data_IF_158770921056
#
_entry.id   IF_158770921056
#
_cell.length_a   1.000
_cell.length_b   1.000
_cell.length_c   1.000
_cell.angle_alpha   90.00
_cell.angle_beta   90.00
_cell.angle_gamma   90.00
#
_symmetry.space_group_name_H-M   'P 1'
#
loop_
_entity.id
_entity.type
_entity.pdbx_description
1 polymer ?
#
# COMPACT_ATOMS: atom_id res chain seq x y z
N UNK A 1 -15.67 -3.03 41.79
CA UNK A 1 -14.76 -2.19 40.94
C UNK A 1 -15.82 -1.85 39.54
N UNK A 2 -15.93 -0.36 39.13
CA UNK A 2 -16.52 -0.33 38.11
C UNK A 2 -15.88 -1.06 36.79
N UNK A 3 -16.30 -2.20 35.89
CA UNK A 3 -15.91 -2.56 34.85
C UNK A 3 -15.60 -1.76 33.31
N UNK A 4 -16.48 -0.84 33.17
CA UNK A 4 -16.86 -0.08 32.56
C UNK A 4 -16.08 1.03 32.57
N UNK A 5 -15.82 1.59 33.52
CA UNK A 5 -15.08 2.65 34.11
C UNK A 5 -13.79 2.52 33.15
N UNK A 6 -12.76 1.43 33.77
CA UNK A 6 -11.75 1.53 33.60
C UNK A 6 -11.34 0.79 32.35
N UNK A 7 -12.50 0.11 31.55
CA UNK A 7 -12.49 -0.01 29.98
C UNK A 7 -12.54 1.02 29.10
N UNK A 8 -12.96 2.05 29.97
CA UNK A 8 -13.35 3.39 28.85
C UNK A 8 -11.68 4.30 28.58
N UNK A 9 -11.13 3.97 30.03
CA UNK A 9 -9.73 4.73 30.28
C UNK A 9 -8.91 3.69 29.03
N UNK A 10 -9.06 2.57 29.41
CA UNK A 10 -8.52 1.50 28.26
C UNK A 10 -8.56 2.24 26.91
N UNK A 11 -9.94 1.91 26.18
CA UNK A 11 -10.39 2.60 24.76
C UNK A 11 -9.77 3.93 24.79
N UNK A 12 -9.72 4.92 25.73
CA UNK A 12 -9.05 6.29 25.29
C UNK A 12 -7.63 5.95 24.65
N UNK A 13 -6.58 5.16 25.26
CA UNK A 13 -5.78 4.96 25.31
C UNK A 13 -5.49 4.16 23.71
N UNK A 14 -6.73 3.32 23.71
CA UNK A 14 -6.91 2.85 22.27
C UNK A 14 -7.01 3.81 21.16
N UNK A 15 -7.54 4.98 21.28
CA UNK A 15 -8.11 5.98 20.14
C UNK A 15 -6.59 6.46 19.98
N UNK A 16 -5.66 7.14 21.14
CA UNK A 16 -4.80 7.70 20.97
C UNK A 16 -3.64 6.98 20.15
N UNK A 17 -3.59 5.09 20.10
CA UNK A 17 -2.58 4.41 19.41
C UNK A 17 -2.82 4.91 18.10
N UNK A 18 -4.73 5.18 17.74
CA UNK A 18 -5.21 4.85 16.16
C UNK A 18 -4.69 6.15 16.17
N UNK A 19 -4.35 7.38 16.63
CA UNK A 19 -4.33 8.57 16.59
C UNK A 19 -2.76 8.64 16.03
N UNK A 20 -1.85 7.96 16.35
CA UNK A 20 -0.74 7.12 16.03
C UNK A 20 -0.30 6.65 14.98
N UNK A 21 -1.63 6.25 14.46
CA UNK A 21 -1.13 5.49 13.38
C UNK A 21 -0.36 4.00 13.68
N UNK A 22 -0.94 3.58 14.80
CA UNK A 22 -1.05 2.29 15.48
C UNK A 22 -2.29 0.97 15.67
N UNK A 23 -2.47 -0.30 15.56
CA UNK A 23 -3.13 -0.45 15.82
C UNK A 23 -3.89 -0.62 17.21
N UNK A 24 -5.38 -0.03 17.47
CA UNK A 24 -5.91 0.38 18.75
C UNK A 24 -6.10 -0.06 19.62
N UNK A 25 -5.32 -0.66 20.12
CA UNK A 25 -5.15 -1.84 21.67
C UNK A 25 -4.88 -0.49 22.55
N UNK A 26 -5.18 -0.26 24.06
CA UNK A 26 -5.46 0.33 25.02
C UNK A 26 -5.44 -0.73 26.34
N UNK A 27 -4.22 -0.60 27.41
CA UNK A 27 -4.07 -1.16 28.48
C UNK A 27 -4.31 -0.69 29.62
N UNK A 28 -5.03 -1.11 30.55
CA UNK A 28 -4.86 -0.11 32.00
C UNK A 28 -4.62 -1.43 33.14
N UNK A 29 -3.18 -1.22 34.25
CA UNK A 29 -3.76 -2.25 35.12
C UNK A 29 -4.06 -1.77 37.05
N UNK A 30 -4.74 -2.15 37.29
CA UNK A 30 -5.51 -1.42 38.50
C UNK A 30 -5.41 -2.36 39.57
N UNK A 31 -4.99 -1.76 40.79
CA UNK A 31 -4.94 -1.99 41.84
C UNK A 31 -6.40 -2.56 42.52
N UNK A 32 -6.61 -3.41 43.03
CA UNK A 32 -8.07 -3.84 43.56
C UNK A 32 -8.18 -3.65 44.90
N UNK A 33 -7.42 -3.23 45.64
CA UNK A 33 -7.82 -2.24 46.99
C UNK A 33 -7.87 -1.25 46.80
N UNK A 34 -8.00 -0.39 46.17
CA UNK A 34 -8.09 1.32 46.32
C UNK A 34 -8.55 1.58 45.07
N UNK A 35 -8.87 1.14 43.66
CA UNK A 35 -8.97 1.23 42.63
C UNK A 35 -8.24 2.40 41.96
N UNK A 36 -6.95 2.41 42.72
CA UNK A 36 -5.73 2.69 42.02
C UNK A 36 -5.19 2.49 40.40
N UNK A 37 -5.43 3.30 39.48
CA UNK A 37 -4.77 2.74 37.88
C UNK A 37 -2.82 2.67 38.24
N UNK A 38 -2.37 1.86 38.30
CA UNK A 38 -0.94 1.47 38.77
C UNK A 38 -0.39 1.16 37.15
N UNK A 39 -0.91 1.25 36.05
CA UNK A 39 0.26 1.24 34.95
C UNK A 39 -1.23 1.73 33.52
N UNK A 40 -0.43 2.24 32.76
CA UNK A 40 -1.26 2.23 31.10
C UNK A 40 -0.31 1.58 30.12
N UNK A 41 -1.30 1.51 29.01
CA UNK A 41 -0.60 1.43 28.09
C UNK A 41 -1.07 1.38 27.05
N UNK A 42 -0.53 1.99 25.85
CA UNK A 42 -0.85 1.70 24.32
C UNK A 42 0.16 0.80 23.33
N UNK A 43 -0.67 0.42 22.22
CA UNK A 43 0.13 -0.21 21.47
C UNK A 43 1.36 0.80 20.69
N UNK A 44 2.53 0.64 20.43
CA UNK A 44 3.91 1.30 19.76
C UNK A 44 4.35 0.37 18.86
N UNK A 45 3.90 -0.51 18.77
CA UNK A 45 4.83 -1.49 17.49
C UNK A 45 5.47 -1.15 16.56
N UNK A 46 5.23 -0.23 15.38
CA UNK A 46 5.19 0.48 14.51
C UNK A 46 6.34 1.47 14.89
N UNK A 47 5.93 2.46 15.65
CA UNK A 47 7.01 3.69 15.96
C UNK A 47 7.91 3.10 16.87
N UNK A 48 7.98 2.34 17.85
CA UNK A 48 8.79 1.52 18.46
C UNK A 48 9.56 0.46 17.57
N UNK A 49 9.05 0.51 16.66
CA UNK A 49 10.09 -0.69 15.98
C UNK A 49 10.23 -2.09 16.17
N UNK A 50 9.30 -2.51 17.24
CA UNK A 50 9.38 -3.63 18.67
C UNK A 50 8.02 -4.11 18.60
N UNK A 51 8.57 -5.78 18.48
CA UNK A 51 7.24 -6.65 18.50
C UNK A 51 6.75 -7.04 19.86
N UNK A 52 7.46 -5.58 21.10
CA UNK A 52 6.92 -6.37 22.22
C UNK A 52 6.10 -4.89 22.75
N UNK A 53 6.25 -4.10 22.21
CA UNK A 53 5.17 -3.29 22.20
C UNK A 53 3.80 -3.21 22.08
N UNK A 54 3.31 -4.13 23.00
CA UNK A 54 1.82 -4.45 22.99
C UNK A 54 1.23 -3.50 24.15
N UNK A 55 0.20 -3.00 24.10
CA UNK A 55 -0.29 -2.34 25.27
C UNK A 55 -0.19 -2.92 26.23
N UNK A 56 -0.65 -4.16 26.69
CA UNK A 56 -1.03 -5.27 28.06
C UNK A 56 0.77 -4.70 28.45
N UNK A 57 2.06 -5.71 27.80
CA UNK A 57 2.72 -5.51 28.23
C UNK A 57 3.52 -4.15 28.69
N UNK A 58 3.39 -3.06 28.20
CA UNK A 58 3.65 -1.85 28.41
C UNK A 58 2.66 -1.50 29.68
N UNK A 59 1.66 -1.93 29.65
CA UNK A 59 0.75 -1.49 31.26
C UNK A 59 1.29 -2.51 32.09
N UNK A 60 1.52 -3.70 31.67
CA UNK A 60 2.61 -4.55 33.03
C UNK A 60 3.91 -3.97 33.35
N UNK A 61 4.79 -3.40 32.65
CA UNK A 61 5.74 -3.20 33.03
C UNK A 61 5.66 -1.49 33.81
N UNK A 62 4.73 -0.68 33.62
CA UNK A 62 4.13 0.34 34.42
C UNK A 62 3.94 0.14 35.82
N UNK A 63 3.11 -0.84 35.53
CA UNK A 63 2.27 -1.39 37.13
C UNK A 63 3.80 -1.98 37.97
N UNK A 64 4.33 -2.73 37.45
CA UNK A 64 5.75 -3.22 37.78
C UNK A 64 6.43 -2.25 38.30
N UNK A 65 6.66 -1.40 37.97
CA UNK A 65 7.41 -0.39 38.41
C UNK A 65 7.25 0.34 39.70
N UNK A 66 5.72 0.84 39.45
CA UNK A 66 4.96 1.60 40.30
C UNK A 66 4.90 0.66 41.47
N UNK A 67 4.75 -0.28 41.49
CA UNK A 67 4.65 -1.11 42.94
C UNK A 67 5.56 -1.74 43.39
N UNK A 68 6.60 -1.92 42.32
CA UNK A 68 8.33 -2.19 43.07
C UNK A 68 8.56 -3.29 42.81
N UNK A 69 7.97 -4.16 41.96
CA UNK A 69 8.10 -5.38 42.31
C UNK A 69 7.75 -5.87 41.05
N UNK A 70 7.50 -7.13 40.38
CA UNK A 70 7.05 -8.18 39.45
C UNK A 70 5.87 -8.84 39.47
N UNK A 71 5.58 -8.84 40.71
CA UNK A 71 4.23 -9.88 41.09
C UNK A 71 3.09 -8.79 41.44
N UNK A 72 2.16 -9.12 40.56
CA UNK A 72 0.75 -8.02 40.54
C UNK A 72 -0.52 -8.57 40.82
N UNK A 73 -0.16 -9.34 41.80
CA UNK A 73 -1.31 -10.22 42.97
C UNK A 73 -1.93 -8.97 43.54
N UNK A 74 -3.31 -9.25 43.29
CA UNK A 74 -4.72 -8.12 43.81
C UNK A 74 -4.22 -6.83 42.66
N UNK A 75 -4.34 -7.22 41.68
CA UNK A 75 -4.25 -6.59 40.58
C UNK A 75 -5.25 -6.91 39.18
N UNK A 76 -6.00 -6.11 38.69
CA UNK A 76 -6.64 -6.58 37.65
C UNK A 76 -6.02 -5.49 35.98
N UNK A 77 -5.84 -6.25 34.78
CA UNK A 77 -5.69 -6.12 33.88
C UNK A 77 -6.81 -5.83 33.17
N UNK A 78 -6.86 -4.33 32.60
CA UNK A 78 -8.57 -4.38 31.56
C UNK A 78 -7.51 -4.03 30.15
N UNK A 79 -8.05 -4.70 29.20
CA UNK A 79 -7.23 -3.93 27.28
C UNK A 79 -8.69 -4.61 26.84
N UNK A 80 -8.26 -3.68 25.73
CA UNK A 80 -9.44 -3.40 24.47
C UNK A 80 -9.65 -4.62 23.96
N UNK A 81 -8.57 -5.31 23.65
CA UNK A 81 -8.52 -6.30 23.02
C UNK A 81 -8.27 -7.65 23.81
N UNK A 82 -8.41 -9.04 23.62
CA UNK A 82 -8.33 -10.09 23.95
C UNK A 82 -6.80 -10.34 23.54
N UNK A 83 -6.10 -10.77 25.08
CA UNK A 83 -4.63 -11.06 25.12
C UNK A 83 -3.92 -11.77 24.00
N UNK A 84 -3.59 -11.90 23.11
CA UNK A 84 -2.71 -12.88 21.96
C UNK A 84 -1.40 -13.44 23.22
N UNK A 85 -1.05 -14.47 22.24
CA UNK A 85 0.10 -15.52 23.67
C UNK A 85 0.73 -15.09 24.39
N UNK A 86 1.76 -13.91 23.71
CA UNK A 86 2.22 -13.31 24.06
C UNK A 86 2.55 -12.63 25.52
N UNK A 87 0.95 -12.26 25.37
CA UNK A 87 0.34 -11.14 26.37
C UNK A 87 -0.35 -11.92 27.61
N UNK A 88 -0.64 -13.08 27.08
CA UNK A 88 -1.21 -14.19 28.01
C UNK A 88 -0.23 -14.26 28.62
N UNK A 89 1.16 -15.08 28.28
CA UNK A 89 2.15 -15.38 28.91
C UNK A 89 2.86 -14.35 30.27
N UNK A 90 2.90 -13.07 29.68
CA UNK A 90 3.23 -11.85 30.51
C UNK A 90 2.19 -11.84 31.46
N UNK A 91 0.57 -11.68 31.47
CA UNK A 91 -0.25 -12.03 32.20
C UNK A 91 0.08 -13.08 33.70
N UNK A 92 0.05 -14.19 33.14
CA UNK A 92 0.58 -15.20 34.05
C UNK A 92 1.34 -15.22 34.93
N UNK A 93 2.95 -14.76 34.21
CA UNK A 93 4.28 -14.90 34.47
C UNK A 93 3.86 -13.51 35.94
N UNK A 94 3.82 -11.92 35.46
CA UNK A 94 3.02 -11.07 36.57
C UNK A 94 1.95 -11.76 37.46
N UNK A 95 1.57 -12.73 37.53
CA UNK A 95 0.79 -13.23 38.58
C UNK A 95 -0.98 -11.97 38.81
N UNK A 96 -0.75 -11.30 37.73
CA UNK A 96 -2.61 -10.68 37.80
C UNK A 96 -3.58 -12.16 38.08
N UNK A 97 -4.73 -11.39 39.22
CA UNK A 97 -5.75 -11.66 39.64
C UNK A 97 -6.85 -11.92 38.54
N UNK A 98 -6.99 -11.27 37.96
CA UNK A 98 -8.17 -10.70 36.78
C UNK A 98 -7.78 -10.35 35.59
N UNK A 99 -8.17 -10.69 34.80
CA UNK A 99 -8.21 -9.99 33.36
C UNK A 99 -9.55 -9.95 32.48
N UNK A 100 -9.76 -8.33 32.48
CA UNK A 100 -11.16 -7.69 31.50
C UNK A 100 -10.98 -7.71 30.72
N UNK A 101 -11.51 -8.24 29.01
CA UNK A 101 -10.76 -7.59 28.49
C UNK A 101 -12.44 -7.56 27.31
N UNK A 102 -12.28 -6.33 26.22
CA UNK A 102 -13.51 -5.70 25.22
C UNK A 102 -13.61 -6.71 24.45
N UNK A 103 -13.17 -6.62 22.59
CA UNK A 103 -13.37 -7.56 22.22
C UNK A 103 -12.46 -8.44 21.82
N UNK A 104 -13.02 -10.08 21.25
CA UNK A 104 -12.21 -10.67 21.05
C UNK A 104 -11.68 -10.81 19.73
N UNK A 105 -10.47 -11.56 19.77
CA UNK A 105 -9.81 -11.78 18.80
C UNK A 105 -9.79 -13.17 18.26
N UNK A 106 -10.32 -13.50 16.62
CA UNK A 106 -10.00 -14.50 16.17
C UNK A 106 -9.04 -14.57 15.47
N UNK A 107 -8.07 -14.55 15.51
CA UNK A 107 -6.71 -14.43 14.75
C UNK A 107 -6.01 -14.83 15.71
N UNK A 108 -5.48 -14.30 17.00
CA UNK A 108 -4.49 -14.29 18.10
C UNK A 108 -4.98 -14.63 19.34
N UNK A 109 -6.45 -13.89 20.17
CA UNK A 109 -6.94 -14.57 21.09
C UNK A 109 -6.55 -15.70 22.07
N UNK A 110 -6.00 -15.06 23.08
CA UNK A 110 -5.54 -16.50 23.72
C UNK A 110 -6.04 -16.55 25.38
N UNK A 111 -7.65 -16.40 25.07
CA UNK A 111 -8.22 -16.52 26.28
C UNK A 111 -10.25 -17.37 25.81
N UNK A 112 -9.71 -17.57 24.83
CA UNK A 112 -10.72 -18.44 24.39
C UNK A 112 -10.88 -18.73 22.98
N UNK A 113 -10.63 -17.64 22.04
CA UNK A 113 -11.24 -17.53 20.86
C UNK A 113 -10.21 -18.02 19.92
N UNK A 114 -9.07 -18.35 20.27
CA UNK A 114 -7.76 -19.20 19.04
C UNK A 114 -7.96 -20.21 19.89
N UNK A 115 -6.98 -20.37 21.51
CA UNK A 115 -6.64 -21.12 22.31
C UNK A 115 -7.27 -20.64 23.94
N UNK A 116 -6.85 -21.61 24.85
CA UNK A 116 -6.99 -20.81 25.88
C UNK A 116 -5.85 -21.18 26.71
N UNK A 117 -4.99 -20.34 26.63
CA UNK A 117 -3.82 -20.38 27.60
C UNK A 117 -4.19 -20.62 28.78
N UNK A 118 -4.78 -19.82 29.97
CA UNK A 118 -4.92 -19.72 31.29
C UNK A 118 -5.91 -21.38 31.84
N UNK A 119 -6.33 -21.71 31.38
CA UNK A 119 -6.59 -23.51 31.31
C UNK A 119 -5.74 -24.39 31.12
N UNK A 120 -4.40 -24.06 30.73
CA UNK A 120 -3.19 -24.75 30.84
C UNK A 120 -3.02 -25.13 32.24
N UNK A 121 -2.13 -25.71 32.45
CA UNK A 121 -1.88 -26.45 33.88
C UNK A 121 -0.43 -25.36 34.23
N UNK A 122 -0.41 -23.98 34.25
CA UNK A 122 0.28 -23.47 34.76
C UNK A 122 0.11 -22.74 35.80
N UNK A 123 1.43 -22.46 36.82
CA UNK A 123 1.60 -22.36 37.85
C UNK A 123 0.66 -20.77 38.57
N UNK A 124 -0.21 -20.10 37.43
CA UNK A 124 -1.12 -19.08 37.85
C UNK A 124 -1.91 -19.43 37.03
N UNK A 125 -3.70 -18.62 37.57
CA UNK A 125 -4.31 -18.87 36.76
C UNK A 125 -5.50 -18.02 36.86
N UNK A 126 -5.45 -16.32 36.23
CA UNK A 126 -6.29 -15.47 36.40
C UNK A 126 -7.48 -15.76 35.95
N UNK A 127 -8.43 -14.79 36.94
CA UNK A 127 -9.85 -15.06 36.60
C UNK A 127 -10.24 -14.08 34.86
N UNK A 128 -10.66 -14.65 33.90
CA UNK A 128 -11.44 -14.25 32.85
C UNK A 128 -12.61 -13.06 32.68
N UNK A 129 -12.82 -11.92 32.44
CA UNK A 129 -13.70 -11.20 32.42
C UNK A 129 -14.37 -11.01 30.97
N UNK A 130 -14.96 -11.33 30.11
CA UNK A 130 -14.73 -11.13 28.55
C UNK A 130 -15.96 -10.23 27.89
N UNK A 131 -16.00 -9.95 27.36
CA UNK A 131 -17.05 -8.50 26.26
C UNK A 131 -17.77 -7.73 27.14
N UNK A 132 -16.51 -6.66 27.92
CA UNK A 132 -16.85 -5.43 28.46
C UNK A 132 -16.74 -4.33 27.47
N UNK A 133 -17.64 -3.88 27.30
CA UNK A 133 -17.56 -2.36 25.94
C UNK A 133 -16.65 -3.05 24.38
N UNK A 134 -17.65 -4.10 24.18
CA UNK A 134 -16.69 -5.02 23.31
C UNK A 134 -17.36 -4.30 22.21
N UNK A 135 -18.46 -4.10 21.91
CA UNK A 135 -18.46 -3.31 20.60
C UNK A 135 -17.79 -1.78 20.33
N UNK A 136 -17.74 -1.21 21.28
CA UNK A 136 -16.93 0.01 21.46
C UNK A 136 -15.62 -0.15 20.86
N UNK A 137 -14.83 -1.60 21.39
CA UNK A 137 -13.74 -2.06 21.01
C UNK A 137 -13.32 -2.60 19.59
N UNK A 138 -14.62 -3.22 19.22
CA UNK A 138 -14.37 -3.38 18.04
C UNK A 138 -14.92 -2.44 16.85
N UNK A 139 -15.66 -1.27 16.82
CA UNK A 139 -15.34 -0.34 16.49
C UNK A 139 -14.38 0.69 15.79
N UNK A 140 -13.91 1.00 16.61
CA UNK A 140 -12.03 1.29 16.67
C UNK A 140 -11.37 0.63 15.86
N UNK A 141 -10.99 -0.60 16.15
CA UNK A 141 -10.39 -1.77 15.07
C UNK A 141 -11.25 -1.51 13.86
N UNK A 142 -12.33 -1.98 13.72
CA UNK A 142 -12.88 -1.90 12.18
C UNK A 142 -12.76 -0.35 11.29
N UNK A 143 -12.79 1.10 12.21
CA UNK A 143 -12.70 2.05 11.57
C UNK A 143 -10.93 2.45 11.25
N UNK A 144 -10.40 1.64 12.13
CA UNK A 144 -8.81 2.15 11.60
C UNK A 144 -8.32 1.03 10.44
N UNK A 145 -8.68 -0.03 10.53
CA UNK A 145 -8.20 -1.08 9.92
C UNK A 145 -8.84 -0.30 7.72
N UNK A 146 -9.99 -0.04 8.18
CA UNK A 146 -11.24 0.03 7.16
C UNK A 146 -10.18 1.60 6.62
N UNK A 147 -9.93 2.40 7.82
CA UNK A 147 -9.30 3.43 6.81
C UNK A 147 -7.68 3.12 6.19
N UNK A 148 -6.86 2.52 7.40
CA UNK A 148 -5.64 1.66 6.24
C UNK A 148 -5.99 1.14 4.87
N UNK A 149 -7.01 0.50 4.74
CA UNK A 149 -7.19 -0.08 3.55
C UNK A 149 -7.55 0.85 2.07
N UNK A 150 -8.49 2.32 2.85
CA UNK A 150 -8.83 2.78 1.92
C UNK A 150 -7.41 3.67 1.88
N UNK A 151 -7.00 3.94 2.60
CA UNK A 151 -5.30 4.40 2.22
C UNK A 151 -4.63 3.96 1.22
N UNK A 152 -4.11 3.08 1.68
CA UNK A 152 -3.80 1.30 0.07
C UNK A 152 -4.05 1.70 -0.79
N UNK A 153 -5.21 1.22 -0.87
CA UNK A 153 -5.98 1.50 -2.11
C UNK A 153 -6.09 3.07 -2.89
N UNK A 154 -6.10 4.14 -2.40
CA UNK A 154 -5.82 5.35 -3.04
C UNK A 154 -4.26 5.42 -3.13
N UNK A 155 -3.31 4.89 -2.36
CA UNK A 155 -1.52 4.89 -2.95
C UNK A 155 -1.37 3.66 -4.13
N UNK A 156 -2.53 2.86 -4.74
CA UNK A 156 -2.15 2.10 -5.44
C UNK A 156 -2.22 2.47 -6.70
N UNK A 157 -1.17 2.13 -7.62
CA UNK A 157 -1.05 2.57 -9.15
C UNK A 157 -1.95 1.68 -9.78
N UNK A 158 -2.55 2.43 -10.78
CA UNK A 158 -3.45 1.00 -11.54
C UNK A 158 -3.55 1.38 -12.62
N UNK A 159 -3.48 0.47 -13.84
CA UNK A 159 -3.56 0.88 -15.07
C UNK A 159 -4.99 0.41 -15.52
N UNK A 160 -5.61 1.66 -15.92
CA UNK A 160 -6.96 1.22 -16.92
C UNK A 160 -7.18 1.13 -18.05
N UNK A 161 -7.45 0.11 -18.70
CA UNK A 161 -7.46 0.24 -20.25
C UNK A 161 -8.62 0.98 -21.14
N UNK A 162 -8.40 1.74 -21.99
CA UNK A 162 -9.02 2.80 -22.02
C UNK A 162 -10.08 1.61 -23.21
N UNK A 163 -11.35 2.27 -23.00
CA UNK A 163 -12.60 1.36 -24.18
C UNK A 163 -13.24 2.02 -24.18
N UNK A 164 -13.94 3.49 -23.96
CA UNK A 164 -14.62 4.66 -24.25
C UNK A 164 -13.84 5.80 -24.84
N UNK A 165 -15.31 6.15 -25.19
CA UNK A 165 -14.65 7.91 -26.29
C UNK A 165 -13.96 8.40 -24.95
N UNK A 166 -14.90 8.72 -23.67
CA UNK A 166 -14.46 9.86 -22.39
C UNK A 166 -12.76 9.23 -21.94
N UNK A 167 -12.45 8.43 -22.10
CA UNK A 167 -10.82 7.79 -22.16
C UNK A 167 -10.06 8.00 -22.70
N UNK A 168 -10.53 7.98 -23.97
CA UNK A 168 -9.60 8.21 -25.38
C UNK A 168 -9.60 9.55 -25.54
N UNK A 169 -10.10 10.24 -24.97
CA UNK A 169 -10.29 12.06 -24.84
C UNK A 169 -9.15 12.47 -23.41
N UNK A 170 -9.10 11.48 -22.67
CA UNK A 170 -8.73 11.59 -21.59
C UNK A 170 -7.23 11.42 -21.74
N UNK A 171 -6.96 10.19 -22.75
CA UNK A 171 -5.62 10.06 -22.95
C UNK A 171 -5.30 11.56 -24.18
N UNK A 172 -5.65 11.87 -25.13
CA UNK A 172 -5.51 12.61 -26.19
C UNK A 172 -4.79 14.11 -25.25
N UNK A 173 -5.74 14.34 -24.10
CA UNK A 173 -5.40 15.52 -23.42
C UNK A 173 -3.99 15.31 -22.41
N UNK A 174 -4.01 14.03 -22.07
CA UNK A 174 -2.71 13.65 -21.28
C UNK A 174 -1.69 14.12 -22.18
N UNK A 175 -1.52 13.40 -23.43
CA UNK A 175 -1.00 13.73 -24.46
C UNK A 175 -0.49 15.09 -24.60
N UNK A 176 -1.17 16.00 -25.34
CA UNK A 176 -0.89 17.25 -25.61
C UNK A 176 -0.14 17.97 -24.38
N UNK A 177 -0.68 18.17 -23.08
CA UNK A 177 0.04 18.07 -21.83
C UNK A 177 1.18 17.73 -21.54
N UNK A 178 1.41 16.79 -21.57
CA UNK A 178 3.02 16.22 -21.26
C UNK A 178 3.57 16.25 -23.00
N UNK A 179 3.62 16.10 -23.57
CA UNK A 179 4.10 16.49 -25.16
C UNK A 179 4.80 18.09 -24.90
N UNK A 180 3.78 19.08 -24.77
CA UNK A 180 4.00 20.06 -24.94
C UNK A 180 5.09 20.67 -23.93
N UNK A 181 5.21 19.67 -22.62
CA UNK A 181 5.82 20.24 -21.63
C UNK A 181 7.32 19.39 -22.15
N UNK A 182 7.45 18.50 -22.88
CA UNK A 182 8.50 17.48 -22.26
C UNK A 182 9.65 17.81 -23.71
N UNK A 183 9.19 17.78 -24.85
CA UNK A 183 9.72 17.55 -26.27
C UNK A 183 9.87 18.98 -26.68
N UNK A 184 9.69 20.53 -26.49
CA UNK A 184 10.07 21.70 -26.77
C UNK A 184 11.85 21.56 -26.55
N UNK A 185 12.32 20.55 -26.20
CA UNK A 185 14.31 20.49 -25.83
C UNK A 185 14.83 19.74 -26.98
N UNK A 186 13.81 19.40 -27.48
CA UNK A 186 14.04 17.83 -28.27
C UNK A 186 13.89 18.27 -29.89
N UNK A 187 12.48 18.33 -30.28
CA UNK A 187 12.11 18.83 -31.27
C UNK A 187 11.69 20.38 -31.34
N UNK A 188 11.14 20.70 -33.00
CA UNK A 188 10.14 21.88 -32.79
C UNK A 188 8.72 21.59 -32.79
N UNK A 189 8.75 22.71 -31.97
CA UNK A 189 6.80 23.21 -31.89
C UNK A 189 6.26 22.45 -33.01
N UNK A 190 6.58 22.76 -34.05
CA UNK A 190 5.59 22.58 -35.93
C UNK A 190 6.04 20.62 -36.05
N UNK A 191 7.09 20.13 -35.42
CA UNK A 191 7.23 18.23 -35.09
C UNK A 191 6.00 18.09 -34.13
N UNK A 192 6.21 19.27 -32.91
CA UNK A 192 5.14 18.51 -31.87
C UNK A 192 3.58 18.66 -32.41
N UNK A 193 3.39 19.53 -32.65
CA UNK A 193 1.90 19.65 -33.55
C UNK A 193 2.10 18.50 -34.35
N UNK A 194 2.22 18.24 -34.91
CA UNK A 194 2.09 17.15 -36.20
C UNK A 194 2.28 15.99 -35.57
N UNK A 195 2.85 15.43 -34.86
CA UNK A 195 2.92 14.44 -34.19
C UNK A 195 1.70 13.96 -33.25
N UNK A 196 1.61 15.06 -32.15
CA UNK A 196 0.28 15.25 -31.88
C UNK A 196 -1.07 14.62 -32.76
N UNK A 197 -1.27 15.71 -33.62
CA UNK A 197 -1.81 15.52 -34.56
C UNK A 197 -2.83 14.13 -34.98
N UNK A 198 -1.32 13.79 -35.52
CA UNK A 198 -1.11 12.32 -36.45
C UNK A 198 -1.26 11.15 -35.71
N UNK A 199 -0.31 11.22 -34.51
CA UNK A 199 -0.12 9.81 -33.22
C UNK A 199 -0.68 10.04 -32.15
N UNK A 200 -1.56 11.51 -31.61
CA UNK A 200 -2.03 11.30 -30.38
C UNK A 200 -3.19 12.41 -29.86
N UNK A 201 -3.83 12.32 -31.37
CA UNK A 201 -5.27 13.01 -31.11
C UNK A 201 -6.38 12.51 -30.58
N UNK A 202 -7.58 12.21 -30.70
CA UNK A 202 -8.24 11.24 -29.70
C UNK A 202 -9.10 10.52 -31.41
N UNK A 203 -8.76 11.17 -32.38
CA UNK A 203 -8.96 10.01 -33.86
C UNK A 203 -8.03 9.39 -34.06
N UNK A 204 -6.89 9.79 -33.49
CA UNK A 204 -5.65 8.49 -34.15
C UNK A 204 -5.34 7.56 -33.22
N UNK A 205 -5.96 8.03 -31.80
CA UNK A 205 -5.94 7.05 -30.91
C UNK A 205 -7.07 5.78 -30.34
N UNK A 206 -7.79 6.32 -31.19
CA UNK A 206 -9.49 5.79 -31.71
C UNK A 206 -9.04 4.78 -33.01
N UNK A 207 -8.61 4.89 -34.10
CA UNK A 207 -7.90 4.22 -35.30
C UNK A 207 -6.90 3.25 -34.39
N UNK A 208 -6.29 3.91 -34.05
CA UNK A 208 -4.79 3.11 -33.10
C UNK A 208 -5.30 1.61 -32.53
N UNK A 209 -6.91 1.69 -31.64
CA UNK A 209 -7.44 0.85 -30.83
C UNK A 209 -8.40 -0.21 -31.89
N UNK A 210 -8.72 0.35 -32.83
CA UNK A 210 -9.26 -0.50 -34.24
C UNK A 210 -7.99 -1.15 -34.70
N UNK A 211 -7.25 -0.93 -34.69
CA UNK A 211 -6.39 -1.31 -35.34
C UNK A 211 -5.22 -2.27 -34.70
N UNK A 212 -5.74 -2.41 -33.14
CA UNK A 212 -5.11 -3.82 -32.24
C UNK A 212 -4.35 -2.96 -30.57
N UNK A 213 -3.94 -1.97 -31.11
CA UNK A 213 -3.63 -1.27 -29.64
C UNK A 213 -4.44 -1.45 -28.66
N UNK A 214 -3.44 -1.50 -27.76
CA UNK A 214 -4.38 -1.35 -26.29
C UNK A 214 -3.90 -0.17 -25.41
N UNK A 215 -3.94 0.79 -25.11
CA UNK A 215 -3.84 1.85 -24.21
C UNK A 215 -4.40 1.27 -22.81
N UNK A 216 -3.91 2.48 -21.84
CA UNK A 216 -3.86 2.12 -20.47
C UNK A 216 -3.26 3.44 -19.97
N UNK A 217 -4.45 3.88 -19.11
CA UNK A 217 -4.28 5.26 -18.45
C UNK A 217 -3.93 4.41 -17.08
N UNK A 218 -2.77 5.48 -16.68
CA UNK A 218 -1.82 5.27 -15.84
C UNK A 218 -2.17 6.30 -14.43
N UNK A 219 -3.32 5.30 -13.26
CA UNK A 219 -3.49 6.22 -12.22
C UNK A 219 -2.88 5.66 -10.66
N UNK A 220 -2.82 7.27 -10.01
CA UNK A 220 -2.66 7.09 -8.72
C UNK A 220 -4.06 7.44 -7.61
N UNK A 221 -5.11 6.49 -7.23
CA UNK A 221 -6.14 7.14 -6.85
C UNK A 221 -7.13 7.43 -7.86
N UNK A 222 -7.55 8.88 -7.76
CA UNK A 222 -8.19 9.30 -8.94
C UNK A 222 -7.54 10.40 -9.45
N UNK A 223 -6.03 10.63 -9.57
CA UNK A 223 -5.40 11.11 -10.46
C UNK A 223 -5.04 10.75 -11.39
N UNK A 224 -5.17 11.06 -12.82
CA UNK A 224 -4.27 10.37 -13.98
C UNK A 224 -2.78 10.68 -13.86
N UNK A 225 -1.80 10.08 -13.93
CA UNK A 225 -0.39 10.69 -13.65
C UNK A 225 0.48 10.32 -15.08
N UNK A 226 -0.25 9.18 -15.75
CA UNK A 226 0.73 9.13 -17.12
C UNK A 226 -0.48 8.43 -17.89
N UNK A 227 -0.10 7.54 -19.15
CA UNK A 227 -0.79 6.51 -19.81
C UNK A 227 0.97 5.97 -20.35
N UNK A 228 0.10 4.83 -21.13
CA UNK A 228 0.95 3.85 -21.99
C UNK A 228 0.29 2.88 -23.09
N UNK A 229 0.59 2.81 -24.10
CA UNK A 229 0.04 2.07 -25.34
C UNK A 229 0.61 1.39 -25.85
N UNK A 230 0.74 0.17 -26.03
CA UNK A 230 0.85 -0.95 -26.60
C UNK A 230 0.42 -1.79 -27.94
N UNK A 231 1.03 -2.70 -28.76
CA UNK A 231 0.77 -3.25 -29.63
C UNK A 231 1.46 -4.87 -29.76
N UNK A 232 0.84 -5.50 -29.65
CA UNK A 232 1.12 -7.18 -29.67
C UNK A 232 1.82 -7.20 -31.22
N UNK A 233 2.91 -7.67 -31.04
CA UNK A 233 3.33 -7.89 -32.74
C UNK A 233 2.93 -9.07 -33.29
N UNK A 234 3.41 -9.41 -34.31
CA UNK A 234 3.21 -10.99 -34.69
C UNK A 234 4.06 -11.99 -34.45
N UNK A 235 5.58 -11.16 -34.34
CA UNK A 235 6.76 -12.09 -34.03
C UNK A 235 6.60 -12.57 -32.49
N UNK A 236 5.33 -12.05 -31.52
CA UNK A 236 5.45 -12.99 -30.24
C UNK A 236 6.09 -11.50 -29.19
N UNK A 237 6.37 -10.59 -29.44
CA UNK A 237 6.50 -9.59 -28.97
C UNK A 237 5.37 -8.29 -28.75
N UNK A 238 5.65 -7.48 -28.10
CA UNK A 238 4.65 -6.50 -27.22
C UNK A 238 5.55 -5.15 -27.88
N UNK A 239 5.11 -4.76 -29.16
CA UNK A 239 5.50 -3.33 -29.07
C UNK A 239 5.07 -2.03 -28.23
N UNK A 240 5.75 -1.75 -27.21
CA UNK A 240 5.46 -0.75 -26.43
C UNK A 240 5.49 0.69 -27.27
N UNK A 241 4.56 1.23 -27.72
CA UNK A 241 4.34 2.69 -28.63
C UNK A 241 4.88 3.88 -27.82
N UNK A 242 3.90 3.58 -26.80
CA UNK A 242 4.19 5.02 -25.83
C UNK A 242 3.86 4.48 -24.16
N UNK A 243 5.03 5.38 -23.47
CA UNK A 243 4.78 5.31 -22.48
C UNK A 243 4.98 7.42 -21.24
N UNK A 244 4.19 8.02 -21.14
CA UNK A 244 4.30 8.96 -21.05
C UNK A 244 3.88 9.43 -19.41
N UNK A 245 4.44 10.04 -18.77
CA UNK A 245 4.38 10.55 -17.30
C UNK A 245 4.63 12.02 -17.15
N UNK A 246 3.37 12.09 -16.65
CA UNK A 246 3.43 14.11 -15.99
C UNK A 246 4.25 13.89 -15.67
N UNK A 247 4.78 15.41 -15.54
CA UNK A 247 6.45 15.96 -14.85
C UNK A 247 6.43 16.06 -13.10
N UNK A 248 4.98 16.38 -12.41
CA UNK A 248 5.53 16.60 -11.47
C UNK A 248 5.09 15.13 -10.60
N UNK A 249 4.97 13.99 -11.32
CA UNK A 249 4.44 12.35 -11.11
C UNK A 249 6.40 11.17 -11.30
N UNK A 250 6.82 12.24 -12.29
CA UNK A 250 8.07 11.77 -12.62
C UNK A 250 9.09 11.20 -11.50
N UNK A 251 10.06 10.65 -11.63
CA UNK A 251 11.27 10.00 -10.46
C UNK A 251 10.12 9.05 -9.28
N UNK A 252 9.21 8.72 -9.37
CA UNK A 252 8.11 8.28 -8.15
C UNK A 252 7.63 7.08 -8.43
N UNK A 253 8.63 6.02 -9.61
CA UNK A 253 8.32 4.69 -9.96
C UNK A 253 7.50 4.25 -10.42
N UNK A 254 6.42 4.96 -11.25
CA UNK A 254 5.37 4.92 -12.09
C UNK A 254 5.76 4.03 -13.43
N UNK A 255 7.06 4.83 -13.90
CA UNK A 255 7.38 3.78 -14.69
C UNK A 255 7.97 1.96 -14.75
N UNK A 256 8.63 1.77 -13.79
CA UNK A 256 9.02 0.61 -13.40
C UNK A 256 7.64 -0.26 -13.08
N UNK A 257 6.63 0.57 -12.17
CA UNK A 257 4.97 -0.13 -12.00
C UNK A 257 4.60 -0.49 -13.65
N UNK A 258 4.62 0.44 -14.54
CA UNK A 258 4.42 -0.11 -15.75
C UNK A 258 4.84 -0.84 -16.55
N UNK A 259 5.85 -0.89 -16.12
CA UNK A 259 6.93 -2.35 -16.88
C UNK A 259 6.50 -3.75 -16.17
N UNK A 260 6.67 -3.46 -15.26
CA UNK A 260 6.13 -4.77 -14.23
C UNK A 260 4.69 -5.10 -15.00
N UNK A 261 3.75 -4.18 -14.58
CA UNK A 261 1.88 -4.73 -15.20
C UNK A 261 2.36 -5.11 -16.90
N UNK A 262 3.36 -4.21 -17.69
CA UNK A 262 3.40 -5.16 -19.12
C UNK A 262 4.08 -6.52 -19.64
N UNK A 263 4.46 -7.01 -18.74
CA UNK A 263 5.82 -7.77 -18.27
C UNK A 263 4.29 -8.92 -17.86
N UNK A 264 3.25 -9.00 -17.12
CA UNK A 264 2.25 -9.56 -16.61
C UNK A 264 1.46 -9.68 -17.73
N UNK A 265 1.50 -8.48 -18.48
CA UNK A 265 0.38 -8.60 -19.79
C UNK A 265 1.33 -9.71 -20.78
N UNK A 266 2.36 -9.83 -21.11
CA UNK A 266 2.60 -10.72 -21.54
C UNK A 266 3.00 -12.03 -21.63
N UNK A 267 2.74 -12.12 -20.43
CA UNK A 267 2.73 -13.46 -19.70
C UNK A 267 1.39 -14.31 -19.63
N UNK A 268 0.45 -13.23 -19.78
CA UNK A 268 -0.96 -13.67 -19.96
C UNK A 268 -1.35 -13.66 -21.63
N UNK A 269 -0.63 -13.11 -22.62
CA UNK A 269 -0.69 -13.47 -23.75
C UNK A 269 0.74 -14.35 -24.25
N UNK A 270 1.17 -15.21 -23.69
CA UNK A 270 2.09 -15.40 -24.28
C UNK A 270 3.36 -14.97 -25.07
N UNK A 271 3.46 -13.62 -25.27
CA UNK A 271 4.95 -13.30 -25.51
C UNK A 271 5.86 -12.74 -24.80
N UNK A 272 7.34 -13.14 -25.44
CA UNK A 272 8.24 -13.42 -24.60
C UNK A 272 9.05 -12.04 -24.78
N UNK A 273 8.50 -11.20 -24.82
CA UNK A 273 9.38 -9.55 -24.74
C UNK A 273 8.56 -8.51 -24.85
N UNK A 274 9.43 -7.33 -24.60
CA UNK A 274 8.46 -5.89 -24.94
C UNK A 274 9.98 -5.19 -25.61
N UNK A 275 9.42 -4.64 -26.87
CA UNK A 275 10.61 -3.68 -27.76
C UNK A 275 9.86 -2.26 -27.91
N UNK A 276 10.65 -1.89 -28.12
CA UNK A 276 9.84 0.13 -28.41
C UNK A 276 11.26 1.12 -28.65
N UNK A 277 10.79 2.00 -29.63
CA UNK A 277 11.68 2.91 -30.44
C UNK A 277 11.83 3.86 -28.75
N UNK A 278 12.88 4.74 -28.97
CA UNK A 278 13.38 6.13 -28.29
C UNK A 278 14.34 6.93 -29.05
N UNK A 279 13.71 7.91 -29.41
CA UNK A 279 14.97 9.54 -30.31
C UNK A 279 15.99 9.30 -29.39
N UNK A 280 17.31 9.18 -30.18
CA UNK A 280 18.74 8.95 -29.83
C UNK A 280 18.88 10.54 -28.86
N UNK A 281 18.38 11.46 -29.14
CA UNK A 281 18.79 13.00 -28.54
C UNK A 281 17.66 12.95 -27.18
N UNK A 282 16.92 11.78 -26.68
CA UNK A 282 16.46 11.32 -25.48
C UNK A 282 17.10 11.14 -24.26
N UNK A 283 18.45 10.84 -23.96
CA UNK A 283 18.96 10.78 -22.64
C UNK A 283 18.79 9.84 -21.79
N UNK A 284 17.78 11.10 -21.57
CA UNK A 284 17.20 10.91 -20.25
C UNK A 284 16.39 9.84 -19.98
N UNK A 285 15.02 9.48 -20.81
CA UNK A 285 14.39 8.07 -21.06
C UNK A 285 15.60 7.09 -21.25
N UNK A 286 16.61 7.05 -22.56
CA UNK A 286 17.74 6.44 -22.47
C UNK A 286 18.15 5.56 -21.43
N UNK A 287 18.57 6.35 -20.44
CA UNK A 287 18.87 6.38 -19.37
C UNK A 287 17.52 5.27 -18.11
N UNK A 288 16.58 5.91 -18.21
CA UNK A 288 15.50 4.99 -17.96
C UNK A 288 15.28 3.91 -18.17
N UNK A 289 15.45 3.20 -19.68
CA UNK A 289 14.77 1.83 -20.03
C UNK A 289 16.28 1.07 -19.96
N UNK A 290 17.54 1.70 -20.22
CA UNK A 290 18.75 0.76 -20.14
C UNK A 290 18.68 0.44 -17.97
N UNK A 291 18.22 1.13 -17.30
CA UNK A 291 18.08 0.81 -15.78
C UNK A 291 16.84 0.24 -15.77
N UNK A 292 16.06 0.00 -16.35
CA UNK A 292 14.84 -0.79 -16.05
C UNK A 292 15.35 -2.33 -16.62
N UNK A 293 16.24 -2.46 -17.55
CA UNK A 293 16.76 -3.62 -18.48
C UNK A 293 16.41 -4.32 -19.05
N UNK A 294 16.23 -3.08 -20.47
CA UNK A 294 16.50 -2.84 -21.81
C UNK A 294 17.52 -2.82 -22.47
N UNK A 295 17.76 -3.91 -23.31
CA UNK A 295 19.07 -3.67 -24.28
C UNK A 295 18.47 -2.88 -25.37
N UNK A 296 19.61 -2.06 -26.02
CA UNK A 296 19.77 -2.11 -27.78
C UNK A 296 20.20 -3.00 -28.96
N UNK A 297 19.12 -3.06 -29.13
CA UNK A 297 18.91 -4.31 -30.57
C UNK A 297 19.40 -3.67 -32.16
N UNK A 298 19.35 -1.96 -32.12
CA UNK A 298 19.14 -1.42 -33.51
C UNK A 298 19.09 -0.18 -33.14
N UNK A 299 19.14 0.47 -34.18
CA UNK A 299 18.46 1.59 -34.59
C UNK A 299 18.14 1.71 -36.15
N UNK A 300 17.49 2.76 -35.93
CA UNK A 300 16.52 3.04 -37.81
C UNK A 300 16.53 4.66 -38.08
N UNK A 301 16.69 5.53 -38.90
CA UNK A 301 16.55 6.57 -39.62
C UNK A 301 14.59 6.15 -40.04
N UNK A 302 13.78 6.90 -39.74
CA UNK A 302 12.58 6.73 -40.64
C UNK A 302 11.78 7.89 -40.50
N UNK A 303 11.56 8.00 -41.84
CA UNK A 303 10.56 9.13 -42.54
C UNK A 303 9.29 9.18 -41.72
N UNK A 304 8.65 10.48 -41.38
CA UNK A 304 7.48 10.39 -41.03
C UNK A 304 6.21 10.69 -41.20
N UNK A 305 6.93 11.87 -42.50
CA UNK A 305 6.35 12.55 -43.41
C UNK A 305 6.08 14.20 -42.87
N UNK A 306 5.73 14.65 -43.94
CA UNK A 306 6.05 16.19 -44.14
C UNK A 306 7.46 17.20 -43.52
N UNK A 307 8.13 16.11 -44.09
CA UNK A 307 9.57 16.36 -44.39
C UNK A 307 10.30 16.36 -42.74
N UNK A 308 9.90 15.60 -41.68
CA UNK A 308 10.42 15.08 -40.35
C UNK A 308 10.78 13.77 -40.58
N UNK A 309 12.18 13.15 -39.73
CA UNK A 309 12.14 12.13 -39.50
C UNK A 309 12.35 11.64 -37.81
N UNK A 310 12.70 10.19 -37.68
CA UNK A 310 12.63 10.05 -36.09
C UNK A 310 14.11 8.87 -36.39
N UNK A 311 15.20 9.42 -35.81
CA UNK A 311 16.47 8.64 -35.14
C UNK A 311 16.12 8.24 -34.09
N UNK A 312 16.30 7.09 -34.12
CA UNK A 312 15.59 5.68 -33.25
C UNK A 312 16.74 5.23 -32.65
N UNK A 313 16.91 4.68 -31.23
CA UNK A 313 17.50 3.23 -31.20
C UNK A 313 16.25 2.47 -30.86
N UNK A 314 16.53 1.24 -31.07
CA UNK A 314 15.51 -0.01 -30.75
C UNK A 314 16.04 -0.55 -29.62
N UNK A 315 14.88 -0.67 -28.26
CA UNK A 315 15.52 -1.47 -27.60
C UNK A 315 14.33 -2.55 -27.05
N UNK A 316 14.62 -3.51 -26.27
CA UNK A 316 14.22 -5.05 -26.17
C UNK A 316 14.44 -5.52 -24.81
N UNK A 317 13.23 -5.72 -24.24
CA UNK A 317 13.27 -5.99 -22.59
C UNK A 317 12.90 -7.95 -22.71
N UNK A 318 13.58 -9.07 -22.65
CA UNK A 318 13.26 -10.02 -22.75
C UNK A 318 12.00 -10.62 -21.71
N UNK A 319 11.26 -11.01 -21.32
CA UNK A 319 10.33 -11.63 -20.34
C UNK A 319 10.46 -13.20 -20.41
N UNK A 320 10.50 -13.38 -19.42
CA UNK A 320 10.44 -15.11 -19.08
C UNK A 320 9.12 -15.23 -18.81
N UNK A 321 8.26 -16.43 -19.48
CA UNK A 321 7.11 -16.59 -20.08
C UNK A 321 6.66 -17.62 -18.98
#
# INVERSE_FOLDING_TARGET
MDLNFYMSMALELAKEAAAEGETPVGAVVVRSSDGLVIGRGKNRRENGRNALCHAELIAIDEACRTLGGWRLGGCTLFVTLEPCPMCAGAIINSRLDTVVYGAADSKAGSAGSVTNLFELGYNHRPEIISGIMAEESKSILKEFFSELRRKRKMSETKMTEVKTQIQVESVAKLADEIWREWFPSIISESQIDYMLDKFQSAEAISNQLEEGYRYFIIRKGETYVGYTGVHPDPDGRLFLSKLYIKKEHRGKGYASETFSFLKDLCRENDLHGIWLTVNKNNESTINVYKHCGFKIIGEDVTDIGNGFVMDDYFFQLDVDI
#
